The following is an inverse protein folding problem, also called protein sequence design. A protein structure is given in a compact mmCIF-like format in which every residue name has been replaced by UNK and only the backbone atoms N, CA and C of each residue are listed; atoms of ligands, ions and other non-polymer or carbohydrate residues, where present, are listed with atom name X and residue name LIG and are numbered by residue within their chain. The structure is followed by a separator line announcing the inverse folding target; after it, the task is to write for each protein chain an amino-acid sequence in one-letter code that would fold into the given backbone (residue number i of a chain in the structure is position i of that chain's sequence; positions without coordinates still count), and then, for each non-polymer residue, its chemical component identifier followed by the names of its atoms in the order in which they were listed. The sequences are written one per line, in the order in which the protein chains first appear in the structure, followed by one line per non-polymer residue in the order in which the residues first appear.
data_IF_911538073133
#
_entry.id   IF_911538073133
#
_cell.length_a   1.000
_cell.length_b   1.000
_cell.length_c   1.000
_cell.angle_alpha   90.00
_cell.angle_beta   90.00
_cell.angle_gamma   90.00
#
_symmetry.space_group_name_H-M   'P 1'
#
loop_
_entity.id
_entity.type
_entity.pdbx_description
1 polymer ?
#
# COMPACT_ATOMS: atom_id res chain seq x y z
N UNK A 1 -13.77 64.99 7.99
CA UNK A 1 -13.37 64.35 7.06
C UNK A 1 -11.94 64.48 6.61
N UNK A 2 -10.95 63.84 6.98
CA UNK A 2 -9.56 64.50 6.73
C UNK A 2 -9.10 63.55 6.06
N UNK A 3 -10.23 62.70 5.54
CA UNK A 3 -9.89 61.49 3.98
C UNK A 3 -10.04 62.25 2.93
N UNK A 4 -10.45 63.04 2.41
CA UNK A 4 -11.11 63.88 1.14
C UNK A 4 -9.25 65.01 1.07
N UNK A 5 -9.09 65.70 2.15
CA UNK A 5 -7.77 66.54 2.30
C UNK A 5 -6.64 65.50 1.65
N UNK A 6 -6.29 64.45 1.93
CA UNK A 6 -4.91 63.21 1.25
C UNK A 6 -5.18 63.12 0.07
N UNK A 7 -6.49 62.73 -0.74
CA UNK A 7 -6.91 62.06 -1.69
C UNK A 7 -6.20 63.35 -3.03
N UNK A 8 -6.18 64.35 -2.28
CA UNK A 8 -5.47 65.82 -3.29
C UNK A 8 -3.54 65.81 -3.72
N UNK A 9 -2.84 64.72 -3.34
CA UNK A 9 -1.69 64.81 -2.84
C UNK A 9 -1.50 63.68 -4.12
N UNK A 10 -0.36 64.50 -4.69
CA UNK A 10 0.07 63.48 -6.45
C UNK A 10 0.25 62.52 -6.22
N UNK A 11 0.91 62.10 -5.03
CA UNK A 11 1.06 60.44 -4.59
C UNK A 11 -0.11 59.67 -4.75
N UNK A 12 -1.18 59.69 -4.49
CA UNK A 12 -2.22 59.14 -5.00
C UNK A 12 -3.43 59.32 -6.07
N UNK A 13 -2.87 60.14 -6.75
CA UNK A 13 -3.73 59.86 -8.53
C UNK A 13 -3.79 58.65 -9.03
N UNK A 14 -2.53 57.54 -8.57
CA UNK A 14 -2.77 56.48 -9.12
C UNK A 14 -3.71 54.98 -8.16
N UNK A 15 -4.47 56.06 -7.31
CA UNK A 15 -5.05 55.24 -6.15
C UNK A 15 -6.73 55.10 -6.92
N UNK A 16 -6.96 54.24 -7.83
CA UNK A 16 -8.91 54.64 -7.95
C UNK A 16 -9.71 53.62 -6.55
N UNK A 17 -11.09 53.65 -7.10
CA UNK A 17 -12.04 52.77 -6.23
C UNK A 17 -11.57 51.12 -6.46
N UNK A 18 -11.75 50.85 -5.56
CA UNK A 18 -11.26 48.95 -5.14
C UNK A 18 -12.19 48.09 -6.22
N UNK A 19 -12.07 47.76 -7.33
CA UNK A 19 -13.44 47.38 -8.40
C UNK A 19 -12.95 45.62 -8.24
N UNK A 20 -12.60 45.06 -6.69
CA UNK A 20 -12.90 43.83 -6.79
C UNK A 20 -11.36 43.09 -7.21
N UNK A 21 -10.61 42.57 -6.14
CA UNK A 21 -9.34 41.63 -6.95
C UNK A 21 -9.89 39.86 -6.71
N UNK A 22 -9.53 39.17 -7.60
CA UNK A 22 -9.70 38.04 -7.51
C UNK A 22 -9.58 37.26 -6.05
N UNK A 23 -10.61 36.70 -5.08
CA UNK A 23 -10.05 36.24 -4.01
C UNK A 23 -9.03 35.40 -3.99
N UNK A 24 -8.02 35.75 -3.54
CA UNK A 24 -6.93 35.16 -2.59
C UNK A 24 -6.98 35.24 -1.34
N UNK A 25 -7.94 34.59 -0.89
CA UNK A 25 -8.09 34.73 0.32
C UNK A 25 -7.09 35.30 1.63
N UNK A 26 -7.49 36.20 2.40
CA UNK A 26 -6.43 36.57 3.61
C UNK A 26 -6.28 35.64 4.47
N UNK A 27 -7.14 34.44 4.67
CA UNK A 27 -6.50 33.43 5.04
C UNK A 27 -5.32 32.84 4.89
N UNK A 28 -5.31 32.52 3.44
CA UNK A 28 -4.43 32.13 2.90
C UNK A 28 -2.73 32.64 3.03
N UNK A 29 -2.62 33.61 3.38
CA UNK A 29 -1.51 34.41 4.03
C UNK A 29 -1.24 34.46 5.30
N UNK A 30 -2.00 34.40 6.10
CA UNK A 30 -1.97 34.22 7.82
C UNK A 30 -1.38 33.07 8.48
N UNK A 31 -1.67 31.36 7.46
CA UNK A 31 -1.63 30.89 8.16
C UNK A 31 -0.37 30.14 8.04
N UNK A 32 0.42 29.39 9.23
CA UNK A 32 1.93 29.60 9.60
C UNK A 32 2.49 28.64 8.60
N UNK A 33 1.83 27.97 7.72
CA UNK A 33 3.03 26.94 6.97
C UNK A 33 2.82 27.39 5.40
N UNK A 34 1.72 28.54 5.00
CA UNK A 34 1.70 29.20 3.40
C UNK A 34 2.81 30.62 3.88
N UNK A 35 3.22 30.57 4.68
CA UNK A 35 4.62 32.00 4.59
C UNK A 35 5.51 31.45 4.03
N UNK A 36 5.72 30.18 4.39
CA UNK A 36 7.14 29.50 4.27
C UNK A 36 7.31 29.00 2.74
N UNK A 37 5.80 28.31 2.35
CA UNK A 37 5.94 28.07 0.86
C UNK A 37 6.43 29.60 -0.25
N UNK A 38 5.63 30.74 0.53
CA UNK A 38 5.82 32.00 -0.43
C UNK A 38 7.04 32.28 -0.27
N UNK A 39 7.99 32.45 1.39
CA UNK A 39 9.31 33.25 0.99
C UNK A 39 10.19 31.79 0.33
N UNK A 40 10.28 30.22 0.59
CA UNK A 40 11.16 29.56 -0.48
C UNK A 40 10.52 29.80 -1.79
N UNK A 41 9.66 30.31 -2.45
CA UNK A 41 9.07 30.73 -3.27
C UNK A 41 9.79 31.92 -4.06
N UNK A 42 9.96 32.63 -3.04
CA UNK A 42 10.35 34.36 -3.19
C UNK A 42 12.20 33.72 -3.47
N UNK A 43 12.63 32.97 -2.87
CA UNK A 43 14.36 32.83 -2.83
C UNK A 43 14.76 32.17 -4.18
N UNK A 44 13.48 31.13 -4.73
CA UNK A 44 13.65 30.83 -5.64
C UNK A 44 13.30 31.04 -7.35
N UNK A 45 12.37 32.00 -7.17
CA UNK A 45 12.65 33.17 -8.02
C UNK A 45 13.52 33.93 -8.17
N UNK A 46 13.98 34.56 -7.21
CA UNK A 46 15.23 35.58 -7.36
C UNK A 46 16.40 34.38 -7.52
N UNK A 47 16.83 32.95 -7.28
CA UNK A 47 18.08 32.44 -8.12
C UNK A 47 17.73 32.08 -9.33
N UNK A 48 16.35 31.68 -9.66
CA UNK A 48 16.14 31.59 -11.37
C UNK A 48 16.37 32.61 -11.98
N UNK A 49 16.13 33.88 -11.56
CA UNK A 49 16.25 35.42 -12.12
C UNK A 49 17.33 35.56 -12.40
N UNK A 50 18.69 34.95 -11.81
CA UNK A 50 19.69 35.31 -11.22
C UNK A 50 20.43 34.75 -12.66
N UNK A 51 19.73 33.42 -13.24
CA UNK A 51 20.73 32.33 -14.31
C UNK A 51 19.74 32.54 -15.69
N UNK A 52 18.90 33.37 -15.66
CA UNK A 52 17.53 33.63 -16.91
C UNK A 52 17.47 34.64 -16.95
N UNK A 53 17.63 35.65 -17.82
CA UNK A 53 16.90 36.95 -18.25
C UNK A 53 15.52 36.94 -18.09
N UNK A 54 15.46 38.33 -17.52
CA UNK A 54 14.33 38.87 -17.00
C UNK A 54 13.09 38.47 -17.39
N UNK A 55 12.54 37.83 -18.50
CA UNK A 55 11.46 37.62 -19.50
C UNK A 55 10.58 36.46 -19.61
N UNK A 56 11.12 34.91 -18.52
CA UNK A 56 10.25 33.85 -18.96
C UNK A 56 9.55 33.21 -17.69
N UNK A 57 9.84 33.61 -16.06
CA UNK A 57 9.50 33.28 -14.82
C UNK A 57 8.06 33.67 -14.40
N UNK A 58 7.78 34.76 -14.95
CA UNK A 58 6.48 35.72 -14.95
C UNK A 58 5.27 35.28 -14.60
N UNK A 59 4.52 33.69 -14.96
CA UNK A 59 3.70 33.57 -14.78
C UNK A 59 2.59 31.95 -14.47
N UNK A 60 3.81 31.46 -13.60
CA UNK A 60 3.32 30.36 -12.69
C UNK A 60 2.30 30.91 -11.09
N UNK A 61 1.02 30.36 -11.40
CA UNK A 61 0.61 30.47 -10.14
C UNK A 61 1.25 29.45 -9.68
N UNK A 62 0.87 30.22 -7.84
CA UNK A 62 1.51 28.97 -6.46
C UNK A 62 0.86 27.81 -6.42
N UNK A 63 -0.07 27.93 -6.70
CA UNK A 63 -0.73 26.26 -7.35
C UNK A 63 0.41 25.30 -7.88
N UNK A 64 0.80 25.90 -9.13
CA UNK A 64 1.44 25.00 -10.00
C UNK A 64 3.13 24.67 -9.54
N UNK A 65 3.52 26.12 -8.82
CA UNK A 65 4.58 25.75 -7.90
C UNK A 65 4.51 24.39 -6.87
N UNK A 66 3.61 24.97 -6.21
CA UNK A 66 3.77 23.69 -5.17
C UNK A 66 3.32 22.29 -6.05
N UNK A 67 2.84 22.14 -6.87
CA UNK A 67 3.20 20.68 -7.58
C UNK A 67 4.34 20.48 -8.20
N UNK A 68 4.92 21.19 -8.79
CA UNK A 68 6.32 21.35 -9.03
C UNK A 68 7.45 20.76 -7.71
N UNK A 69 6.95 21.55 -6.63
CA UNK A 69 7.74 21.20 -5.49
C UNK A 69 7.30 20.03 -4.64
N UNK A 70 5.88 19.45 -4.52
CA UNK A 70 5.52 18.28 -4.31
C UNK A 70 6.51 17.26 -5.06
N UNK A 71 6.27 17.17 -6.51
CA UNK A 71 6.92 16.51 -7.10
C UNK A 71 8.49 16.20 -6.64
N UNK A 72 9.20 17.03 -6.81
CA UNK A 72 10.69 17.04 -6.41
C UNK A 72 10.69 16.50 -5.00
N UNK A 73 9.94 16.53 -3.85
CA UNK A 73 9.80 16.25 -2.83
C UNK A 73 9.76 14.51 -2.76
N UNK A 74 8.81 14.33 -3.39
CA UNK A 74 8.59 12.93 -3.78
C UNK A 74 9.57 12.07 -4.07
N UNK A 75 10.31 12.80 -5.20
CA UNK A 75 11.58 12.19 -5.64
C UNK A 75 12.60 12.27 -4.87
N UNK A 76 12.99 13.69 -3.97
CA UNK A 76 13.97 13.43 -2.93
C UNK A 76 13.65 12.03 -1.51
N UNK A 77 12.39 12.00 -0.94
CA UNK A 77 11.96 10.83 -0.21
C UNK A 77 12.55 9.88 -1.19
N UNK A 78 12.29 9.29 -2.45
CA UNK A 78 12.29 7.98 -3.09
C UNK A 78 14.56 7.70 -3.29
N UNK A 79 15.15 8.43 -3.14
CA UNK A 79 16.23 8.64 -3.40
C UNK A 79 17.17 8.36 -1.83
N UNK A 80 16.09 9.19 -1.24
CA UNK A 80 16.28 8.82 0.48
C UNK A 80 15.99 7.27 0.71
N UNK A 81 15.54 6.66 0.05
CA UNK A 81 14.98 5.03 0.55
C UNK A 81 16.35 4.29 0.24
N UNK A 82 17.02 4.94 -0.67
CA UNK A 82 18.35 4.19 -1.12
C UNK A 82 17.96 4.06 -2.65
N UNK A 83 17.11 3.87 -3.36
CA UNK A 83 16.94 4.03 -5.14
C UNK A 83 17.99 4.73 -6.09
N UNK A 84 18.85 4.00 -6.56
CA UNK A 84 19.45 5.21 -7.37
C UNK A 84 19.22 5.16 -9.07
N UNK A 85 19.65 6.66 -9.46
CA UNK A 85 18.89 6.63 -10.58
C UNK A 85 19.73 6.19 -11.75
N UNK A 86 18.97 4.89 -12.57
CA UNK A 86 19.27 4.34 -13.71
C UNK A 86 19.55 5.46 -14.88
N UNK A 87 18.09 6.14 -14.94
CA UNK A 87 17.68 6.95 -16.41
C UNK A 87 17.55 7.86 -16.33
N UNK A 88 18.35 9.54 -16.41
CA UNK A 88 18.10 10.49 -16.02
C UNK A 88 17.29 11.22 -17.65
N UNK A 89 16.11 10.80 -17.63
CA UNK A 89 15.24 11.18 -18.91
C UNK A 89 15.44 12.82 -19.42
N UNK A 90 15.84 13.41 -18.82
CA UNK A 90 15.57 14.91 -18.45
C UNK A 90 15.43 15.71 -20.02
N UNK A 91 15.49 15.05 -20.99
CA UNK A 91 15.37 15.44 -22.33
C UNK A 91 13.51 15.74 -22.56
N UNK A 92 12.37 15.36 -21.65
CA UNK A 92 11.21 15.53 -21.39
C UNK A 92 10.90 16.44 -20.71
N UNK A 93 11.57 16.80 -19.77
CA UNK A 93 11.56 18.04 -18.57
C UNK A 93 11.33 19.35 -19.30
N UNK A 94 12.32 19.10 -20.31
CA UNK A 94 12.36 20.65 -21.33
C UNK A 94 11.13 20.40 -22.31
N UNK A 95 10.49 19.36 -22.72
CA UNK A 95 9.12 18.97 -23.85
C UNK A 95 7.88 19.34 -23.04
N UNK A 96 7.92 19.23 -22.04
CA UNK A 96 6.48 18.97 -21.38
C UNK A 96 5.70 20.28 -21.22
N UNK A 97 6.54 21.62 -21.81
CA UNK A 97 6.07 22.86 -21.94
C UNK A 97 5.62 23.08 -23.56
N UNK A 98 6.09 22.36 -24.68
CA UNK A 98 6.37 22.63 -26.00
C UNK A 98 6.71 21.14 -27.21
N UNK A 99 5.78 19.92 -26.46
CA UNK A 99 4.82 19.46 -28.00
C UNK A 99 3.96 18.70 -27.64
N UNK A 100 2.65 18.77 -28.05
CA UNK A 100 1.68 17.43 -27.67
C UNK A 100 2.20 16.15 -28.80
N UNK A 101 3.07 15.45 -28.62
CA UNK A 101 2.77 14.23 -28.67
C UNK A 101 3.86 13.15 -28.35
N UNK A 102 2.99 12.58 -26.81
CA UNK A 102 3.40 11.51 -26.56
C UNK A 102 3.76 10.01 -27.51
N UNK A 103 4.61 9.22 -27.55
CA UNK A 103 4.84 8.25 -28.35
C UNK A 103 3.11 7.40 -27.48
N UNK A 104 2.86 6.48 -28.24
CA UNK A 104 1.77 5.67 -28.06
C UNK A 104 1.86 4.77 -26.76
N UNK A 105 1.37 4.95 -25.89
CA UNK A 105 1.43 3.80 -24.61
C UNK A 105 2.23 3.72 -23.56
N UNK A 106 2.63 5.01 -22.77
CA UNK A 106 3.43 4.94 -21.59
C UNK A 106 3.52 5.89 -20.86
N UNK A 107 3.37 5.62 -19.36
CA UNK A 107 3.74 6.45 -18.57
C UNK A 107 5.32 7.24 -19.27
N UNK A 108 4.91 9.13 -19.45
CA UNK A 108 6.10 9.33 -19.36
C UNK A 108 7.04 9.86 -18.84
N UNK A 109 7.74 8.47 -17.97
CA UNK A 109 8.40 8.73 -16.70
C UNK A 109 10.14 9.99 -16.77
N UNK A 110 10.29 10.75 -15.83
CA UNK A 110 10.89 11.96 -15.74
C UNK A 110 12.09 10.82 -15.24
N UNK A 111 11.76 9.71 -13.97
CA UNK A 111 13.21 9.62 -13.41
C UNK A 111 12.86 8.07 -13.23
N UNK A 112 13.99 7.30 -13.87
CA UNK A 112 13.84 5.94 -13.70
C UNK A 112 15.17 5.28 -12.44
N UNK A 113 14.70 5.14 -11.36
CA UNK A 113 15.25 4.50 -10.17
C UNK A 113 14.91 2.42 -10.41
N UNK A 114 16.58 2.15 -10.07
CA UNK A 114 16.11 0.74 -9.20
C UNK A 114 16.80 0.20 -7.89
N UNK A 115 16.68 -0.12 -7.37
CA UNK A 115 17.06 -0.63 -5.70
C UNK A 115 17.84 -2.22 -6.03
N UNK A 116 18.53 -1.87 -6.03
CA UNK A 116 19.95 -2.88 -6.07
C UNK A 116 19.72 -4.54 -5.30
N UNK A 117 18.88 -4.28 -4.55
CA UNK A 117 18.95 -5.16 -3.02
C UNK A 117 17.98 -6.37 -3.50
N UNK A 118 16.75 -5.87 -4.05
CA UNK A 118 15.57 -6.77 -4.00
C UNK A 118 15.31 -6.36 -5.76
N UNK A 119 16.21 -5.84 -6.85
CA UNK A 119 15.64 -5.63 -8.36
C UNK A 119 14.41 -4.59 -8.59
N UNK A 120 13.81 -4.34 -7.64
CA UNK A 120 12.56 -3.05 -7.55
C UNK A 120 13.03 -1.59 -8.85
N UNK A 121 12.01 -1.88 -9.33
CA UNK A 121 12.21 -0.54 -10.45
C UNK A 121 11.03 0.31 -9.94
N UNK A 122 11.44 2.03 -9.93
CA UNK A 122 10.70 2.80 -10.02
C UNK A 122 10.54 3.61 -11.37
N UNK A 123 9.65 3.95 -11.81
CA UNK A 123 9.51 5.43 -12.39
C UNK A 123 8.48 6.24 -12.06
N UNK A 124 9.49 7.67 -12.03
CA UNK A 124 8.53 8.44 -11.47
C UNK A 124 8.05 9.40 -12.65
N UNK A 125 6.49 10.03 -12.69
CA UNK A 125 6.21 11.14 -13.54
C UNK A 125 5.65 12.13 -12.94
N UNK A 126 5.37 13.21 -13.85
CA UNK A 126 5.33 14.52 -13.90
C UNK A 126 3.75 14.37 -14.86
N UNK A 127 2.81 14.79 -14.16
CA UNK A 127 1.55 14.44 -15.28
C UNK A 127 1.01 13.82 -16.29
N UNK A 128 1.15 12.52 -15.40
CA UNK A 128 0.75 11.16 -16.37
C UNK A 128 -0.54 10.70 -16.78
N UNK A 129 -0.44 10.75 -18.29
CA UNK A 129 -1.94 11.12 -18.89
C UNK A 129 -2.32 9.86 -19.07
N UNK A 130 -3.52 9.31 -18.82
CA UNK A 130 -3.66 7.79 -19.01
C UNK A 130 -5.27 8.31 -19.75
N UNK A 131 -5.40 7.68 -20.98
CA UNK A 131 -6.42 7.86 -21.98
C UNK A 131 -6.54 6.89 -22.21
N UNK A 132 -8.44 7.15 -23.24
CA UNK A 132 -9.21 5.78 -23.50
C UNK A 132 -8.33 5.38 -24.55
N UNK A 133 -7.16 5.89 -25.35
CA UNK A 133 -6.39 5.33 -26.14
C UNK A 133 -5.14 4.30 -25.82
N UNK A 134 -5.35 4.49 -24.25
CA UNK A 134 -3.70 3.48 -23.51
C UNK A 134 -3.98 2.44 -23.90
N UNK A 135 -3.15 1.26 -24.31
CA UNK A 135 -2.99 0.01 -24.48
C UNK A 135 -2.96 -0.95 -23.04
N UNK A 136 -1.91 -0.61 -22.38
CA UNK A 136 -1.13 -1.47 -21.20
C UNK A 136 -2.54 -0.67 -20.10
N UNK A 137 -2.39 0.33 -19.58
CA UNK A 137 -2.69 1.06 -18.86
C UNK A 137 -3.94 2.47 -19.23
N UNK A 138 -4.98 2.00 -18.82
CA UNK A 138 -6.12 3.24 -19.68
C UNK A 138 -7.49 3.55 -19.06
N UNK A 139 -7.89 4.20 -19.70
CA UNK A 139 -9.16 4.83 -19.12
C UNK A 139 -10.41 4.76 -20.07
N UNK A 140 -11.40 4.51 -19.76
CA UNK A 140 -12.98 4.12 -20.66
C UNK A 140 -13.30 5.59 -21.14
N UNK A 141 -13.55 6.89 -20.29
CA UNK A 141 -14.22 7.66 -20.56
C UNK A 141 -13.98 8.82 -20.51
N UNK A 142 -12.87 9.16 -20.05
CA UNK A 142 -11.80 10.88 -19.83
C UNK A 142 -10.50 10.11 -19.75
N UNK A 143 -9.77 11.71 -20.23
CA UNK A 143 -8.35 11.45 -19.75
C UNK A 143 -7.91 11.85 -18.46
N UNK A 144 -7.48 11.17 -17.89
CA UNK A 144 -7.14 11.32 -16.25
C UNK A 144 -5.69 11.57 -16.09
N UNK A 145 -5.51 12.83 -15.25
CA UNK A 145 -3.66 13.14 -15.14
C UNK A 145 -3.41 13.53 -13.79
N UNK A 146 -3.00 12.47 -13.21
CA UNK A 146 -2.77 12.71 -11.47
C UNK A 146 -1.57 13.81 -11.60
N UNK A 147 -1.04 14.57 -10.94
CA UNK A 147 0.49 15.70 -11.12
C UNK A 147 1.27 14.92 -10.51
N UNK A 148 1.47 13.76 -10.06
CA UNK A 148 2.73 12.88 -9.73
C UNK A 148 1.91 11.33 -10.11
N UNK A 149 3.09 10.32 -11.00
CA UNK A 149 2.51 8.81 -10.83
C UNK A 149 3.97 8.50 -10.72
N UNK A 150 3.80 7.38 -9.50
CA UNK A 150 5.06 6.25 -8.98
C UNK A 150 4.26 4.64 -9.37
N UNK A 151 5.22 4.40 -10.61
CA UNK A 151 4.74 2.96 -11.10
C UNK A 151 5.85 2.00 -10.35
N UNK A 152 5.89 0.86 -9.83
CA UNK A 152 6.55 0.29 -8.83
C UNK A 152 6.49 -0.73 -9.74
N UNK A 153 7.47 -1.19 -10.43
CA UNK A 153 7.51 -2.84 -11.04
C UNK A 153 8.66 -3.83 -10.16
N UNK A 154 7.96 -4.43 -9.94
CA UNK A 154 8.73 -5.69 -9.14
C UNK A 154 9.46 -7.11 -9.92
N UNK A 155 10.62 -7.63 -9.52
CA UNK A 155 11.31 -8.24 -10.32
C UNK A 155 10.88 -9.52 -11.27
N UNK A 156 9.58 -9.89 -10.35
CA UNK A 156 8.64 -10.73 -11.27
C UNK A 156 7.49 -10.38 -12.44
N UNK A 157 7.70 -9.03 -12.49
CA UNK A 157 7.19 -8.41 -13.79
C UNK A 157 6.00 -7.77 -13.61
N UNK A 158 5.70 -7.79 -12.20
CA UNK A 158 4.42 -7.66 -11.39
C UNK A 158 4.12 -5.99 -11.11
N UNK A 159 3.62 -4.99 -11.56
CA UNK A 159 3.82 -3.77 -11.35
C UNK A 159 2.09 -2.93 -10.38
N UNK A 160 2.34 -2.00 -9.47
CA UNK A 160 1.24 -1.28 -9.44
C UNK A 160 1.58 0.64 -9.43
N UNK A 161 0.74 1.42 -9.13
CA UNK A 161 0.93 2.75 -9.12
C UNK A 161 0.34 2.99 -7.59
N UNK A 162 1.05 4.19 -7.30
CA UNK A 162 0.90 4.94 -6.26
C UNK A 162 0.70 6.22 -6.70
N UNK A 163 -0.32 7.48 -6.96
CA UNK A 163 -0.69 8.62 -7.31
C UNK A 163 -0.81 9.77 -6.43
N UNK A 164 -0.48 10.76 -6.46
CA UNK A 164 -0.74 12.13 -5.88
C UNK A 164 -0.72 12.73 -6.81
N UNK A 165 -1.78 13.95 -6.37
CA UNK A 165 -2.07 15.02 -6.48
C UNK A 165 -2.11 16.28 -6.02
N UNK A 166 -1.42 17.74 -6.28
CA UNK A 166 -0.91 18.51 -5.37
C UNK A 166 -2.22 19.70 -5.31
N UNK A 167 -2.81 19.71 -4.05
CA UNK A 167 -3.54 20.94 -3.82
C UNK A 167 -3.00 22.14 -2.63
N UNK A 168 -2.77 23.16 -3.44
CA UNK A 168 -2.75 24.17 -2.75
C UNK A 168 -3.82 25.15 -2.45
N UNK A 169 -4.93 24.32 -1.23
CA UNK A 169 -6.03 24.73 -0.65
C UNK A 169 -5.51 24.03 0.87
N UNK A 170 -6.36 24.39 1.73
CA UNK A 170 -6.54 24.20 3.15
C UNK A 170 -8.42 23.91 3.37
N UNK A 171 -8.76 23.00 4.17
CA UNK A 171 -10.14 23.39 4.79
C UNK A 171 -10.02 22.90 6.32
N UNK A 172 -10.23 24.14 7.20
CA UNK A 172 -10.44 24.15 8.30
C UNK A 172 -11.63 23.72 8.87
N UNK A 173 -12.54 23.52 8.58
CA UNK A 173 -13.85 23.33 8.77
C UNK A 173 -14.30 21.91 9.23
N UNK A 174 -13.84 21.06 8.14
CA UNK A 174 -13.90 19.15 8.21
C UNK A 174 -13.27 18.20 9.17
N UNK A 175 -12.14 18.61 9.65
CA UNK A 175 -11.28 18.21 10.81
C UNK A 175 -11.34 19.04 12.00
N UNK A 176 -12.27 19.61 12.70
CA UNK A 176 -12.22 20.17 13.63
C UNK A 176 -10.80 22.00 13.85
N UNK A 177 -9.97 22.04 14.90
CA UNK A 177 -8.95 22.34 14.56
C UNK A 177 -7.82 22.16 13.73
N UNK A 178 -7.75 21.00 12.61
CA UNK A 178 -6.38 20.30 12.52
C UNK A 178 -6.86 21.02 10.37
N UNK A 179 -6.26 21.51 9.98
CA UNK A 179 -5.88 21.44 8.31
C UNK A 179 -5.88 19.90 8.01
N UNK A 180 -7.26 20.41 7.02
CA UNK A 180 -7.83 19.50 6.25
C UNK A 180 -7.46 19.74 4.99
N UNK A 181 -7.76 18.48 3.74
CA UNK A 181 -7.34 18.85 2.36
C UNK A 181 -8.95 19.02 1.84
N UNK A 182 -8.91 19.66 0.89
CA UNK A 182 -10.88 19.95 0.45
C UNK A 182 -11.35 18.63 0.34
N UNK A 183 -12.66 18.66 0.22
CA UNK A 183 -13.36 17.26 0.32
C UNK A 183 -13.23 16.76 -1.29
N UNK A 184 -12.74 18.03 -1.60
CA UNK A 184 -13.02 17.73 -3.41
C UNK A 184 -11.70 17.15 -4.34
N UNK A 185 -10.66 17.38 -3.10
CA UNK A 185 -9.51 16.75 -3.38
C UNK A 185 -9.63 15.29 -3.36
N UNK A 186 -9.99 14.62 -2.63
CA UNK A 186 -10.48 13.31 -2.01
C UNK A 186 -11.08 12.42 -3.15
N UNK A 187 -12.65 13.06 -3.94
CA UNK A 187 -13.39 12.31 -4.63
C UNK A 187 -12.13 12.55 -5.96
N UNK A 188 -11.13 13.42 -6.10
CA UNK A 188 -10.88 13.22 -7.08
C UNK A 188 -9.28 12.17 -6.89
N UNK A 189 -9.32 11.72 -5.77
CA UNK A 189 -8.60 10.59 -5.64
C UNK A 189 -8.84 9.14 -5.72
N UNK A 190 -10.77 9.36 -5.40
CA UNK A 190 -11.48 7.62 -5.84
C UNK A 190 -11.79 8.19 -7.18
N UNK A 191 -11.79 8.73 -8.23
CA UNK A 191 -11.73 9.10 -9.02
C UNK A 191 -10.50 8.04 -10.32
N UNK A 192 -9.25 8.58 -9.86
CA UNK A 192 -8.26 7.90 -10.10
C UNK A 192 -7.89 6.74 -10.20
N UNK A 193 -8.00 6.19 -8.71
CA UNK A 193 -8.08 4.69 -8.29
C UNK A 193 -8.91 3.93 -8.97
N UNK A 194 -10.30 4.31 -9.69
CA UNK A 194 -11.19 3.96 -10.19
C UNK A 194 -11.04 3.18 -11.62
N UNK A 195 -11.03 5.00 -12.34
CA UNK A 195 -10.71 4.82 -13.59
C UNK A 195 -9.50 4.29 -14.14
N UNK A 196 -8.15 3.88 -13.86
CA UNK A 196 -7.51 3.38 -14.43
C UNK A 196 -7.11 1.41 -14.05
N UNK A 197 -7.59 0.94 -15.54
CA UNK A 197 -7.50 -0.21 -15.27
C UNK A 197 -6.36 -1.02 -15.91
N UNK A 198 -5.84 -1.53 -15.59
CA UNK A 198 -4.34 -2.28 -16.49
C UNK A 198 -5.25 -3.80 -17.37
N UNK A 199 -4.50 -3.50 -18.15
CA UNK A 199 -4.85 -4.67 -19.32
C UNK A 199 -4.05 -5.59 -19.62
N UNK A 200 -3.68 -7.07 -19.45
CA UNK A 200 -3.35 -8.16 -19.88
C UNK A 200 -3.58 -8.46 -20.87
N UNK A 201 -2.94 -8.36 -22.43
CA UNK A 201 -3.41 -8.98 -23.04
C UNK A 201 -2.76 -10.42 -23.60
N UNK A 202 -3.73 -11.43 -23.49
CA UNK A 202 -3.74 -12.74 -23.69
C UNK A 202 -3.93 -13.36 -25.25
N UNK A 203 -2.81 -13.58 -25.64
CA UNK A 203 -3.39 -14.53 -27.14
C UNK A 203 -4.77 -15.28 -27.15
N UNK A 204 -5.30 -15.24 -28.28
CA UNK A 204 -6.72 -15.57 -28.36
C UNK A 204 -7.87 -15.28 -27.65
N UNK A 205 -7.72 -14.58 -26.46
CA UNK A 205 -8.86 -13.97 -25.39
C UNK A 205 -8.79 -12.38 -25.49
N UNK A 206 -10.30 -11.72 -24.30
CA UNK A 206 -9.92 -10.79 -24.46
C UNK A 206 -8.81 -10.68 -23.50
N UNK A 207 -8.49 -9.08 -23.26
CA UNK A 207 -7.86 -8.73 -22.27
C UNK A 207 -8.06 -8.30 -20.75
N UNK A 208 -7.62 -9.62 -19.94
CA UNK A 208 -8.18 -9.41 -18.31
C UNK A 208 -7.49 -8.38 -17.66
N UNK A 209 -8.97 -7.78 -17.20
CA UNK A 209 -8.61 -6.66 -16.49
C UNK A 209 -8.45 -6.40 -14.96
N UNK A 210 -7.42 -5.24 -14.61
CA UNK A 210 -7.52 -5.87 -13.11
C UNK A 210 -6.78 -3.65 -12.65
N UNK A 211 -7.09 -4.04 -11.60
CA UNK A 211 -6.92 -2.42 -10.92
C UNK A 211 -5.84 -2.23 -10.62
N UNK A 212 -5.02 -1.47 -11.27
CA UNK A 212 -3.42 -1.50 -10.90
C UNK A 212 -2.73 -0.16 -9.51
N UNK A 213 -4.02 0.46 -9.47
CA UNK A 213 -3.85 1.91 -8.41
C UNK A 213 -3.75 1.37 -7.21
N UNK A 214 -2.60 0.94 -6.20
CA UNK A 214 -2.65 0.20 -5.02
C UNK A 214 -3.00 1.73 -4.21
N UNK A 215 -2.68 2.77 -4.60
CA UNK A 215 -3.27 3.82 -3.13
C UNK A 215 -3.09 5.44 -4.12
N UNK A 216 -4.01 6.02 -4.10
CA UNK A 216 -4.21 7.29 -4.33
C UNK A 216 -4.42 8.64 -3.46
N UNK A 217 -3.52 9.44 -2.91
CA UNK A 217 -3.66 10.30 -2.24
C UNK A 217 -3.40 11.98 -2.63
N UNK A 218 -3.92 12.56 -1.43
CA UNK A 218 -3.66 14.56 -2.01
C UNK A 218 -2.12 14.85 -1.23
N UNK A 219 -1.96 15.66 -1.73
CA UNK A 219 -1.17 16.60 -1.08
C UNK A 219 -1.51 18.01 -0.84
N UNK A 220 -0.72 18.33 0.74
CA UNK A 220 -1.87 19.89 0.95
C UNK A 220 -0.94 20.32 1.33
N UNK A 221 -0.83 21.86 1.57
CA UNK A 221 0.30 22.65 2.40
C UNK A 221 -0.31 23.05 4.04
N UNK A 222 -1.20 21.25 4.78
CA UNK A 222 -1.53 21.44 6.03
C UNK A 222 -0.17 21.45 6.54
N UNK A 223 -0.20 22.19 8.27
CA UNK A 223 0.56 22.33 9.04
C UNK A 223 0.22 21.08 10.22
N UNK A 224 1.02 20.61 10.77
CA UNK A 224 1.75 19.67 11.65
C UNK A 224 2.77 19.29 12.30
N UNK A 225 2.74 20.11 13.14
CA UNK A 225 4.55 20.28 13.88
C UNK A 225 4.99 18.44 14.52
N UNK A 226 3.86 18.05 14.95
CA UNK A 226 4.81 16.64 15.35
C UNK A 226 4.28 15.63 14.92
N UNK A 227 4.24 15.80 13.78
CA UNK A 227 4.24 14.41 13.09
C UNK A 227 4.11 12.88 13.62
N UNK A 228 5.43 13.34 14.10
CA UNK A 228 6.55 12.13 15.25
C UNK A 228 5.22 11.09 16.40
N UNK A 229 4.70 12.17 16.89
CA UNK A 229 4.32 11.56 17.86
C UNK A 229 2.79 12.01 17.84
N UNK A 230 1.99 12.41 16.96
CA UNK A 230 0.26 11.94 16.32
C UNK A 230 0.56 10.91 15.29
N UNK A 231 -0.58 10.83 15.07
CA UNK A 231 -1.33 9.91 13.77
C UNK A 231 -1.97 11.14 12.96
N UNK A 232 -1.66 10.54 11.67
CA UNK A 232 -2.15 11.07 10.29
C UNK A 232 -3.57 11.13 10.37
N UNK A 233 -4.42 12.10 10.05
CA UNK A 233 -5.76 12.19 10.46
C UNK A 233 -6.38 10.97 9.42
N UNK A 234 -6.07 11.13 8.46
CA UNK A 234 -6.79 10.35 6.92
C UNK A 234 -5.59 8.50 7.39
N UNK A 235 -5.24 8.51 8.10
CA UNK A 235 -4.35 7.44 8.49
C UNK A 235 -5.23 5.89 8.66
N UNK A 236 -6.55 6.01 9.14
CA UNK A 236 -7.76 5.26 8.70
C UNK A 236 -7.72 4.92 7.18
N UNK A 237 -8.21 5.83 6.60
CA UNK A 237 -8.51 5.49 5.51
C UNK A 237 -7.62 5.01 4.36
N UNK A 238 -6.71 5.67 4.65
CA UNK A 238 -5.22 5.51 3.94
C UNK A 238 -5.02 3.86 4.37
N UNK A 239 -5.02 3.12 5.60
CA UNK A 239 -5.18 2.11 5.67
C UNK A 239 -6.43 0.79 4.95
N UNK A 240 -7.61 1.85 5.30
CA UNK A 240 -9.05 0.64 4.99
C UNK A 240 -8.60 0.86 3.83
N UNK A 241 -8.81 1.66 2.85
CA UNK A 241 -9.02 1.99 1.38
C UNK A 241 -8.14 2.65 0.81
N UNK A 242 -6.67 3.06 0.76
CA UNK A 242 -5.61 3.23 -0.10
C UNK A 242 -6.05 4.55 -0.60
N UNK A 243 -6.53 5.12 0.03
CA UNK A 243 -7.23 6.89 -0.38
C UNK A 243 -7.21 7.66 1.03
N UNK A 244 -6.33 8.34 0.29
CA UNK A 244 -6.38 9.58 1.89
C UNK A 244 -5.61 10.41 0.93
N UNK A 245 -4.88 11.81 2.08
CA UNK A 245 -3.85 12.62 1.52
C UNK A 245 -2.84 12.48 3.01
N UNK A 246 -1.50 13.18 2.39
CA UNK A 246 -0.75 14.03 3.50
C UNK A 246 -0.26 14.90 3.31
N UNK A 247 -0.03 15.54 4.63
CA UNK A 247 0.32 16.88 4.67
C UNK A 247 2.29 17.08 4.42
N UNK A 248 2.04 18.01 3.10
CA UNK A 248 3.58 18.21 2.68
C UNK A 248 3.94 19.94 2.41
N UNK A 249 4.87 20.19 3.48
CA UNK A 249 5.29 21.97 3.51
C UNK A 249 6.35 21.38 3.15
N UNK A 250 7.41 22.48 2.70
CA UNK A 250 8.83 23.30 3.03
C UNK A 250 9.85 23.19 4.30
N UNK A 251 10.61 22.69 4.53
CA UNK A 251 11.31 23.12 5.79
C UNK A 251 12.25 23.82 5.51
N UNK A 252 12.96 24.57 6.47
CA UNK A 252 14.41 25.17 6.13
C UNK A 252 15.08 24.59 6.82
N UNK A 253 15.36 23.66 7.74
CA UNK A 253 16.55 22.90 8.11
C UNK A 253 16.53 21.87 8.65
N UNK A 254 16.15 20.66 7.30
CA UNK A 254 16.15 19.28 7.04
C UNK A 254 15.50 18.48 8.15
N UNK A 255 14.61 19.37 9.23
CA UNK A 255 13.53 18.85 10.45
C UNK A 255 12.63 17.96 9.35
N UNK A 256 13.20 16.35 9.20
CA UNK A 256 11.97 15.29 8.96
C UNK A 256 10.87 15.01 9.32
N UNK A 257 10.02 16.40 10.32
CA UNK A 257 8.86 16.72 10.66
C UNK A 257 7.54 16.99 9.33
N UNK A 258 7.80 17.71 8.44
CA UNK A 258 6.97 18.15 7.77
C UNK A 258 6.43 17.03 6.67
N UNK A 259 7.67 16.14 6.57
CA UNK A 259 7.39 14.91 5.10
C UNK A 259 7.12 13.31 6.25
N UNK A 260 6.95 13.72 7.22
CA UNK A 260 7.48 12.24 8.01
C UNK A 260 6.27 11.30 7.78
N UNK A 261 5.16 11.60 7.64
CA UNK A 261 4.07 10.63 7.56
C UNK A 261 3.83 9.85 5.83
N UNK A 262 4.12 10.96 4.61
CA UNK A 262 4.66 10.33 3.75
C UNK A 262 5.50 9.68 3.50
N UNK A 263 6.76 9.57 3.90
CA UNK A 263 8.23 9.11 4.25
C UNK A 263 8.20 7.96 4.52
N UNK A 264 7.27 7.39 5.93
CA UNK A 264 7.22 6.30 6.52
C UNK A 264 5.75 5.75 5.75
N UNK A 265 5.12 6.08 4.62
CA UNK A 265 4.21 5.51 4.13
C UNK A 265 5.08 4.65 2.84
N UNK A 266 5.84 5.17 2.55
CA UNK A 266 6.26 5.22 0.97
C UNK A 266 7.70 4.19 1.61
N UNK A 267 8.38 4.35 2.75
CA UNK A 267 9.37 3.52 3.34
C UNK A 267 8.66 2.02 3.22
N UNK A 268 7.13 1.86 4.11
CA UNK A 268 6.51 1.19 4.17
C UNK A 268 6.39 -0.02 2.97
N UNK A 269 6.09 0.81 1.84
CA UNK A 269 5.17 0.19 0.73
C UNK A 269 6.58 0.02 -0.35
N UNK A 270 7.69 0.62 -0.56
CA UNK A 270 8.81 0.69 -1.19
C UNK A 270 10.31 0.11 -0.39
N UNK A 271 10.29 0.10 0.74
CA UNK A 271 11.79 -0.04 1.72
C UNK A 271 11.14 -1.57 2.63
N UNK A 272 12.21 -1.82 2.84
CA UNK A 272 12.67 -2.37 4.17
C UNK A 272 12.69 -1.70 5.36
N UNK A 273 11.94 -1.32 6.15
CA UNK A 273 12.11 0.35 7.03
C UNK A 273 13.21 0.13 7.73
N UNK A 274 14.47 0.51 8.18
CA UNK A 274 15.11 0.57 9.07
C UNK A 274 16.17 -0.73 9.19
N UNK A 275 17.43 -0.30 8.52
CA UNK A 275 18.67 -1.18 9.29
C UNK A 275 18.37 -2.27 10.66
N UNK A 276 19.70 -3.18 10.36
CA UNK A 276 20.08 -4.29 11.48
C UNK A 276 18.68 -5.22 11.79
N UNK A 277 19.29 -6.04 10.91
CA UNK A 277 19.01 -7.43 11.42
C UNK A 277 19.65 -8.18 10.07
N UNK A 278 21.38 -8.36 10.01
CA UNK A 278 21.63 -9.30 9.11
C UNK A 278 21.30 -10.87 8.85
N UNK A 279 21.28 -11.33 7.42
CA UNK A 279 20.09 -12.20 7.13
C UNK A 279 19.17 -12.47 7.45
N UNK A 280 18.11 -11.70 6.54
CA UNK A 280 17.14 -13.24 6.02
C UNK A 280 16.67 -12.71 4.61
N UNK A 281 16.44 -13.82 3.45
CA UNK A 281 15.52 -13.45 2.38
C UNK A 281 14.98 -12.50 1.95
N UNK A 282 14.47 -11.99 0.70
CA UNK A 282 13.83 -11.28 -0.48
C UNK A 282 12.27 -11.77 0.45
N UNK A 283 11.98 -10.63 0.81
CA UNK A 283 10.00 -10.65 1.21
C UNK A 283 9.44 -10.58 0.03
N UNK A 284 8.61 -11.95 0.53
CA UNK A 284 7.61 -12.46 -0.90
C UNK A 284 7.11 -10.86 -1.27
N UNK A 285 7.01 -11.06 -2.75
CA UNK A 285 6.35 -9.85 -3.50
C UNK A 285 4.90 -9.75 -2.79
N UNK A 286 4.09 -10.91 -2.82
CA UNK A 286 2.93 -10.82 -2.00
C UNK A 286 2.64 -9.85 -1.64
N UNK A 287 3.35 -9.28 -0.58
CA UNK A 287 3.02 -8.49 0.50
C UNK A 287 2.29 -6.67 0.33
N UNK A 288 2.68 -7.02 -1.32
CA UNK A 288 1.84 -5.49 -1.38
C UNK A 288 0.34 -6.01 -2.09
N UNK A 289 0.11 -6.84 -2.48
CA UNK A 289 -1.29 -7.74 -2.83
C UNK A 289 -2.21 -8.26 -1.38
N UNK A 290 -1.50 -8.35 -0.62
CA UNK A 290 -2.66 -8.86 0.67
C UNK A 290 -3.39 -7.50 1.51
N UNK A 291 -2.97 -6.20 1.60
CA UNK A 291 -3.21 -5.52 2.37
C UNK A 291 -4.61 -5.63 1.98
N UNK A 292 -5.79 -4.70 3.35
CA UNK A 292 -7.10 -4.59 2.81
C UNK A 292 -7.37 -3.75 1.99
N UNK A 293 -6.93 -2.82 1.97
CA UNK A 293 -6.88 -1.66 0.71
C UNK A 293 -6.42 -2.11 -0.33
N UNK A 294 -6.06 -3.21 -0.98
CA UNK A 294 -5.72 -3.95 -2.07
C UNK A 294 -6.72 -4.94 -2.59
N UNK A 295 -7.37 -5.33 -1.34
CA UNK A 295 -8.04 -6.49 -1.07
C UNK A 295 -10.05 -6.08 -1.52
N UNK A 296 -10.49 -4.77 -1.82
CA UNK A 296 -11.80 -4.29 -1.55
C UNK A 296 -12.40 -5.09 -3.34
N UNK A 297 -13.33 -5.78 -2.74
CA UNK A 297 -13.96 -6.33 -3.69
C UNK A 297 -15.27 -6.14 -3.84
N UNK A 298 -16.10 -5.85 -5.19
CA UNK A 298 -18.13 -6.08 -5.06
C UNK A 298 -18.33 -6.91 -4.23
N UNK A 299 -19.50 -6.34 -3.32
CA UNK A 299 -19.88 -7.46 -2.74
C UNK A 299 -20.52 -8.68 -3.25
N UNK A 300 -20.26 -9.63 -2.70
CA UNK A 300 -20.93 -11.07 -3.21
C UNK A 300 -19.13 -11.30 -4.17
N UNK A 301 -17.98 -10.76 -4.41
CA UNK A 301 -16.88 -11.46 -5.26
C UNK A 301 -15.71 -11.76 -4.33
N UNK A 302 -14.85 -12.12 -4.33
CA UNK A 302 -13.72 -12.49 -2.93
C UNK A 302 -12.27 -12.33 -4.46
N UNK A 303 -11.16 -11.54 -3.75
CA UNK A 303 -9.94 -11.14 -4.46
C UNK A 303 -9.14 -12.62 -3.89
N UNK A 304 -8.68 -13.46 -4.93
CA UNK A 304 -7.65 -14.58 -4.35
C UNK A 304 -6.06 -14.14 -4.63
N UNK A 305 -5.24 -14.26 -4.14
CA UNK A 305 -4.26 -13.85 -4.41
C UNK A 305 -3.50 -15.72 -4.87
N UNK A 306 -3.73 -16.42 -4.27
CA UNK A 306 -3.00 -18.00 -4.85
C UNK A 306 -4.42 -18.48 -4.64
N UNK A 307 -4.78 -19.26 -5.35
CA UNK A 307 -5.81 -20.88 -5.99
C UNK A 307 -4.70 -21.71 -5.17
N UNK A 308 -5.71 -22.48 -4.17
CA UNK A 308 -5.31 -23.87 -3.46
C UNK A 308 -4.39 -22.98 -2.34
N UNK A 309 -4.33 -22.34 -1.68
CA UNK A 309 -3.73 -22.20 -0.36
C UNK A 309 -3.86 -23.19 0.39
N UNK A 310 -2.60 -23.73 1.11
CA UNK A 310 -2.46 -24.68 1.58
C UNK A 310 -2.04 -24.48 3.13
N UNK A 311 -2.94 -24.81 4.30
CA UNK A 311 -2.27 -24.59 5.47
C UNK A 311 -1.90 -26.04 5.99
N UNK A 312 -0.19 -26.42 6.46
CA UNK A 312 0.40 -27.83 6.86
C UNK A 312 0.71 -26.37 8.27
N UNK A 313 -0.12 -27.16 9.14
CA UNK A 313 0.49 -27.24 10.28
C UNK A 313 0.11 -28.75 11.95
N UNK A 314 0.66 -28.52 12.95
CA UNK A 314 0.32 -29.34 13.85
C UNK A 314 -0.95 -29.57 14.49
N UNK A 315 -1.57 -30.66 14.68
CA UNK A 315 -2.56 -31.17 15.51
C UNK A 315 -1.61 -30.68 17.48
N UNK A 316 -2.09 -29.68 18.11
CA UNK A 316 -1.98 -29.85 19.33
C UNK A 316 -2.89 -31.35 20.31
N UNK A 317 -1.79 -31.91 20.71
CA UNK A 317 -2.18 -33.27 21.36
C UNK A 317 -1.87 -33.24 22.79
N UNK A 318 -1.85 -32.23 23.40
CA UNK A 318 -1.98 -32.02 24.43
C UNK A 318 -3.05 -31.54 25.31
N UNK A 319 -3.34 -32.58 26.16
CA UNK A 319 -5.04 -32.25 26.92
C UNK A 319 -6.09 -32.52 26.29
N UNK A 320 -5.54 -33.53 24.73
CA UNK A 320 -6.86 -33.63 24.17
C UNK A 320 -7.83 -34.67 24.57
N UNK A 321 -8.64 -34.54 24.30
CA UNK A 321 -9.91 -35.99 23.96
C UNK A 321 -9.53 -37.35 23.11
N UNK A 322 -9.55 -38.52 23.24
CA UNK A 322 -8.73 -39.42 22.44
C UNK A 322 -9.31 -39.65 21.69
N UNK A 323 -10.65 -39.47 21.42
CA UNK A 323 -11.34 -39.39 20.04
C UNK A 323 -11.39 -38.36 19.10
N UNK A 324 -10.78 -36.99 19.65
CA UNK A 324 -10.33 -36.13 18.14
C UNK A 324 -8.69 -36.17 17.97
N UNK A 325 -8.44 -37.11 18.91
CA UNK A 325 -6.90 -37.61 18.68
C UNK A 325 -6.97 -38.51 17.29
N UNK A 326 -8.07 -39.73 17.40
CA UNK A 326 -8.09 -40.78 16.46
C UNK A 326 -8.79 -40.07 15.43
N UNK A 327 -9.92 -39.35 15.44
CA UNK A 327 -10.58 -38.58 13.81
C UNK A 327 -9.28 -37.93 13.46
N UNK A 328 -7.78 -37.21 14.01
CA UNK A 328 -7.29 -36.84 13.06
C UNK A 328 -6.17 -37.67 12.57
N UNK A 329 -5.80 -38.82 13.15
CA UNK A 329 -4.85 -39.72 12.43
C UNK A 329 -5.88 -40.37 11.88
N UNK A 330 -7.06 -40.99 11.63
CA UNK A 330 -7.99 -41.45 10.17
C UNK A 330 -8.52 -40.40 9.55
N UNK A 331 -8.19 -39.49 9.42
CA UNK A 331 -9.46 -38.09 8.14
C UNK A 331 -10.06 -38.24 8.76
N UNK A 332 -10.95 -38.03 10.20
CA UNK A 332 -12.64 -38.04 10.09
C UNK A 332 -12.61 -36.62 11.15
N UNK A 333 -11.65 -35.82 11.21
CA UNK A 333 -12.39 -34.17 11.63
C UNK A 333 -13.12 -33.58 10.77
N UNK A 334 -13.96 -32.76 11.69
CA UNK A 334 -14.73 -32.42 10.94
C UNK A 334 -14.20 -30.79 11.11
N UNK A 335 -13.69 -30.21 11.48
CA UNK A 335 -12.60 -28.67 11.37
C UNK A 335 -11.43 -28.86 12.33
N UNK A 336 -10.78 -28.04 12.29
CA UNK A 336 -9.46 -27.55 12.86
C UNK A 336 -9.29 -26.29 13.53
N UNK A 337 -9.01 -25.76 14.49
CA UNK A 337 -8.43 -24.13 15.03
C UNK A 337 -7.33 -24.21 15.69
N UNK A 338 -6.69 -22.77 15.12
CA UNK A 338 -5.74 -22.28 15.69
C UNK A 338 -5.89 -20.89 16.49
N UNK A 339 -4.59 -20.51 17.34
CA UNK A 339 -4.81 -18.96 17.77
C UNK A 339 -4.46 -18.25 17.05
N UNK A 340 -5.36 -17.08 16.40
CA UNK A 340 -5.05 -15.81 16.33
C UNK A 340 -3.53 -14.77 16.78
N UNK A 341 -3.34 -15.45 18.12
CA UNK A 341 -1.82 -15.11 18.15
C UNK A 341 -0.63 -15.61 17.34
N UNK A 342 -1.24 -16.91 17.06
CA UNK A 342 0.10 -17.83 16.80
C UNK A 342 0.07 -17.78 14.94
N UNK A 343 -0.74 -17.11 14.25
CA UNK A 343 -0.85 -16.75 13.13
C UNK A 343 -0.22 -15.30 13.40
N UNK A 344 -0.45 -14.30 14.45
CA UNK A 344 0.35 -12.63 14.38
C UNK A 344 1.89 -12.81 14.36
N UNK A 345 1.86 -13.79 15.20
CA UNK A 345 3.63 -14.51 15.52
C UNK A 345 4.59 -13.97 14.08
N UNK A 346 3.82 -15.58 13.23
CA UNK A 346 4.33 -15.24 12.45
C UNK A 346 3.99 -14.81 10.89
N UNK A 347 3.43 -13.10 11.63
CA UNK A 347 3.22 -12.18 10.23
C UNK A 347 2.29 -12.53 9.35
N UNK A 348 1.61 -13.14 9.61
CA UNK A 348 0.32 -14.17 8.37
C UNK A 348 -0.63 -13.10 8.60
N UNK A 349 -1.47 -12.16 7.82
CA UNK A 349 -2.47 -11.63 7.68
C UNK A 349 -4.21 -12.24 7.74
N UNK A 350 -4.76 -11.36 8.36
CA UNK A 350 -6.06 -12.15 8.36
C UNK A 350 -6.64 -12.56 6.80
N UNK A 351 -6.28 -12.03 6.26
CA UNK A 351 -6.78 -12.02 4.74
C UNK A 351 -6.43 -13.18 4.24
N UNK A 352 -5.17 -13.71 3.91
CA UNK A 352 -4.48 -14.55 3.99
C UNK A 352 -5.12 -16.20 4.58
N UNK A 353 -5.58 -16.18 5.59
CA UNK A 353 -5.75 -16.86 6.60
C UNK A 353 -7.37 -17.51 6.24
N UNK A 354 -8.29 -16.19 5.49
CA UNK A 354 -9.75 -16.26 4.93
C UNK A 354 -9.12 -16.93 3.13
N UNK A 355 -7.95 -16.78 2.38
CA UNK A 355 -7.70 -17.27 1.46
C UNK A 355 -7.70 -19.00 1.31
N UNK A 356 -7.07 -19.99 2.69
CA UNK A 356 -7.08 -21.12 2.44
C UNK A 356 -8.13 -21.76 2.41
N UNK A 357 -7.47 -22.87 1.66
CA UNK A 357 -8.78 -23.75 0.87
C UNK A 357 -8.11 -25.35 1.36
N UNK A 358 -7.22 -25.62 1.87
CA UNK A 358 -6.48 -26.54 1.79
C UNK A 358 -5.40 -27.12 3.39
N UNK A 359 -6.05 -27.68 4.33
CA UNK A 359 -5.60 -27.95 5.40
C UNK A 359 -4.80 -29.63 5.08
N UNK A 360 -3.71 -29.48 5.72
CA UNK A 360 -2.37 -30.68 5.82
C UNK A 360 -2.27 -31.00 7.43
N UNK A 361 -2.51 -31.80 8.09
CA UNK A 361 -2.56 -31.76 9.45
C UNK A 361 -1.86 -32.61 9.95
N UNK A 362 -0.81 -32.57 10.69
CA UNK A 362 0.12 -33.50 11.48
C UNK A 362 0.01 -33.74 12.62
N UNK A 363 -0.30 -35.36 12.92
CA UNK A 363 -0.47 -35.73 13.84
C UNK A 363 0.58 -36.84 14.81
N UNK A 364 1.06 -37.16 15.69
CA UNK A 364 1.95 -38.78 15.80
C UNK A 364 0.46 -39.48 15.94
N UNK A 365 1.07 -41.12 14.96
CA UNK A 365 0.37 -42.39 15.87
C UNK A 365 0.32 -42.83 17.26
N UNK A 366 1.31 -42.71 17.41
CA UNK A 366 1.51 -42.82 18.95
C UNK A 366 2.12 -41.89 19.55
N UNK A 367 1.98 -41.89 21.21
CA UNK A 367 2.52 -40.58 22.02
C UNK A 367 4.25 -41.11 22.24
N UNK A 368 4.98 -42.30 21.92
CA UNK A 368 6.16 -42.65 21.85
C UNK A 368 6.85 -41.70 20.64
N UNK A 369 6.09 -42.03 19.44
CA UNK A 369 6.74 -41.32 18.02
C UNK A 369 7.13 -39.93 18.07
N UNK A 370 8.58 -39.76 18.19
CA UNK A 370 9.12 -38.28 17.18
C UNK A 370 8.54 -37.67 16.31
N UNK A 371 8.05 -38.36 15.65
CA UNK A 371 7.31 -37.34 13.99
C UNK A 371 6.20 -37.34 14.49
N UNK A 372 5.16 -36.49 13.73
CA UNK A 372 3.81 -36.35 13.34
C UNK A 372 3.79 -36.68 11.93
N UNK A 373 2.81 -36.84 11.09
CA UNK A 373 2.83 -37.38 10.54
C UNK A 373 1.35 -36.75 9.53
N UNK A 374 1.36 -36.12 8.34
CA UNK A 374 0.46 -35.59 7.54
C UNK A 374 0.03 -36.13 6.41
N UNK A 375 -1.43 -36.89 6.45
CA UNK A 375 -1.50 -38.33 5.81
C UNK A 375 -2.62 -37.80 4.54
N UNK A 376 -3.38 -36.40 5.55
CA UNK A 376 -4.64 -36.68 4.33
C UNK A 376 -4.61 -34.51 4.57
N UNK A 377 -5.26 -34.34 2.99
CA UNK A 377 -5.92 -33.19 2.56
C UNK A 377 -7.03 -32.49 2.85
N UNK A 378 -7.64 -32.07 3.74
CA UNK A 378 -8.63 -31.40 3.92
C UNK A 378 -8.75 -30.07 3.34
N UNK A 379 -10.09 -30.43 2.43
CA UNK A 379 -10.89 -29.12 1.78
C UNK A 379 -11.50 -28.21 3.02
N UNK A 380 -11.66 -27.17 3.00
CA UNK A 380 -12.01 -25.98 3.84
C UNK A 380 -13.45 -25.34 3.51
N UNK A 381 -14.36 -26.07 3.74
CA UNK A 381 -15.60 -25.14 3.65
C UNK A 381 -15.81 -24.04 3.87
N UNK A 382 -15.26 -23.22 5.18
CA UNK A 382 -15.20 -22.05 5.82
C UNK A 382 -14.55 -21.61 6.44
N UNK A 383 -13.98 -20.46 7.12
CA UNK A 383 -12.57 -19.66 7.65
C UNK A 383 -13.32 -18.64 8.70
N UNK A 384 -13.92 -19.25 9.96
CA UNK A 384 -14.11 -18.10 11.18
C UNK A 384 -13.14 -17.74 11.85
N UNK A 385 -13.50 -16.45 12.68
CA UNK A 385 -12.87 -16.21 13.69
C UNK A 385 -13.79 -15.87 14.62
N UNK A 386 -13.80 -16.83 15.91
CA UNK A 386 -14.79 -16.80 17.12
C UNK A 386 -13.85 -16.92 18.16
N UNK A 387 -14.31 -16.36 19.42
CA UNK A 387 -13.83 -16.25 21.03
C UNK A 387 -14.16 -18.14 20.92
N UNK A 388 -12.64 -18.39 21.87
CA UNK A 388 -12.71 -19.82 22.34
C UNK A 388 -13.67 -20.78 23.12
N UNK A 389 -14.47 -20.31 23.56
CA UNK A 389 -15.72 -20.27 24.06
C UNK A 389 -17.06 -20.65 23.29
N UNK A 390 -17.02 -20.00 22.16
CA UNK A 390 -17.77 -20.36 20.90
C UNK A 390 -17.55 -21.59 20.02
N UNK A 391 -16.94 -22.09 20.06
CA UNK A 391 -16.09 -23.15 19.42
C UNK A 391 -16.82 -24.46 19.58
N UNK A 392 -17.01 -25.50 19.01
CA UNK A 392 -17.47 -27.15 19.59
C UNK A 392 -16.16 -27.81 20.15
N UNK A 393 -16.66 -28.28 21.11
CA UNK A 393 -15.76 -29.63 21.28
C UNK A 393 -15.34 -30.79 20.17
N UNK A 394 -16.32 -30.95 19.43
CA UNK A 394 -15.74 -31.76 18.57
C UNK A 394 -14.77 -30.90 17.40
N UNK A 395 -14.59 -29.66 17.08
CA UNK A 395 -13.81 -29.45 16.66
C UNK A 395 -12.41 -29.05 17.34
N UNK A 396 -12.24 -28.79 18.48
CA UNK A 396 -11.26 -28.27 19.80
C UNK A 396 -10.65 -29.66 20.51
N UNK A 397 -11.68 -30.75 20.41
CA UNK A 397 -11.09 -32.00 21.34
C UNK A 397 -11.19 -31.67 23.12
N UNK A 398 -11.65 -30.02 23.08
CA UNK A 398 -11.93 -30.01 25.16
C UNK A 398 -13.05 -29.01 24.78
N UNK A 399 -13.08 -29.04 26.14
CA UNK A 399 -14.09 -27.65 26.24
C UNK A 399 -13.10 -26.00 26.89
N UNK A 400 -13.20 -24.94 26.84
CA UNK A 400 -12.96 -24.02 27.20
C UNK A 400 -13.34 -22.52 27.37
N UNK A 401 -13.69 -21.93 28.58
CA UNK A 401 -14.71 -20.72 28.25
C UNK A 401 -13.89 -19.53 27.84
N UNK A 402 -12.62 -19.53 27.54
CA UNK A 402 -11.80 -18.27 27.21
C UNK A 402 -12.01 -17.24 26.19
N UNK A 403 -12.02 -16.33 26.15
CA UNK A 403 -12.42 -15.14 25.02
C UNK A 403 -11.21 -15.00 23.83
N UNK A 404 -10.14 -14.98 24.53
CA UNK A 404 -9.36 -15.20 23.08
C UNK A 404 -9.68 -15.91 21.76
N UNK A 405 -9.61 -14.72 20.08
CA UNK A 405 -9.94 -15.16 19.57
C UNK A 405 -8.85 -16.18 18.51
N UNK A 406 -9.57 -17.49 17.78
CA UNK A 406 -9.33 -18.40 17.27
C UNK A 406 -9.51 -18.33 15.90
N UNK A 407 -8.71 -18.90 15.05
CA UNK A 407 -9.17 -18.81 13.98
C UNK A 407 -9.89 -20.95 13.48
N UNK A 408 -11.05 -20.56 12.84
CA UNK A 408 -12.09 -21.95 12.60
C UNK A 408 -12.01 -22.54 11.31
N UNK A 409 -11.49 -23.65 11.01
CA UNK A 409 -11.44 -24.13 9.56
C UNK A 409 -12.54 -25.05 9.91
N UNK A 410 -13.31 -25.41 9.28
CA UNK A 410 -15.07 -26.17 9.10
C UNK A 410 -14.32 -26.98 7.62
N UNK A 411 -14.29 -28.05 7.64
CA UNK A 411 -14.06 -28.90 6.71
C UNK A 411 -15.67 -29.38 5.88
N UNK A 412 -15.21 -29.67 4.48
CA UNK A 412 -17.02 -29.62 3.37
C UNK A 412 -16.78 -31.16 3.14
N UNK A 413 -15.89 -31.54 2.97
CA UNK A 413 -15.31 -33.26 1.96
C UNK A 413 -14.50 -34.17 2.94
N UNK A 414 -15.10 -35.39 2.15
CA UNK A 414 -14.36 -36.80 2.98
C UNK A 414 -12.56 -36.09 2.54
N UNK A 415 -11.78 -35.98 3.00
CA UNK A 415 -10.64 -35.87 2.71
C UNK A 415 -9.20 -36.68 2.13
N UNK A 416 -8.80 -36.22 1.17
CA UNK A 416 -7.93 -36.86 0.34
C UNK A 416 -6.72 -37.67 0.71
N UNK A 417 -6.24 -38.53 0.24
CA UNK A 417 -4.98 -39.17 1.03
C UNK A 417 -3.65 -38.41 0.19
N UNK A 418 -2.70 -37.96 0.33
CA UNK A 418 -1.41 -37.59 0.26
C UNK A 418 -1.02 -38.82 -0.38
N UNK A 419 -0.16 -38.44 -1.82
CA UNK A 419 0.74 -39.16 -2.37
C UNK A 419 1.45 -39.32 -1.40
N UNK A 420 2.46 -38.64 -0.90
CA UNK A 420 3.79 -38.10 -0.26
C UNK A 420 3.25 -37.85 0.89
N UNK A 421 3.63 -38.67 2.35
CA UNK A 421 3.24 -38.70 3.54
C UNK A 421 3.96 -37.24 3.86
N UNK A 422 3.56 -36.25 4.87
CA UNK A 422 4.27 -35.13 5.07
C UNK A 422 4.99 -35.26 6.70
N UNK A 423 5.89 -35.59 6.93
CA UNK A 423 6.64 -35.97 8.18
C UNK A 423 7.03 -34.55 8.91
N UNK A 424 6.91 -34.15 10.20
CA UNK A 424 7.44 -33.17 10.96
C UNK A 424 8.08 -33.61 12.04
N UNK A 425 8.93 -33.60 12.56
CA UNK A 425 9.64 -33.57 13.80
C UNK A 425 8.24 -33.22 15.10
N UNK A 426 8.02 -33.88 16.11
CA UNK A 426 7.68 -33.21 17.01
C UNK A 426 8.06 -32.26 17.95
N UNK A 427 7.11 -30.95 18.26
CA UNK A 427 7.50 -30.15 18.57
C UNK A 427 6.34 -29.85 19.81
N UNK A 428 6.76 -29.21 20.71
CA UNK A 428 5.60 -28.36 21.73
C UNK A 428 5.04 -26.86 21.20
N UNK A 429 5.86 -26.18 20.24
CA UNK A 429 5.86 -24.86 19.61
C UNK A 429 4.79 -25.19 18.93
N UNK A 430 4.14 -24.61 18.11
CA UNK A 430 3.12 -24.51 17.53
C UNK A 430 3.83 -23.61 16.15
N UNK A 431 4.31 -23.97 14.81
CA UNK A 431 4.67 -23.39 14.00
C UNK A 431 4.08 -24.28 12.58
N UNK A 432 3.71 -23.22 11.99
CA UNK A 432 2.65 -23.72 10.38
C UNK A 432 3.43 -23.18 9.32
N UNK A 433 3.50 -23.36 8.26
CA UNK A 433 4.25 -23.10 6.76
C UNK A 433 2.40 -23.02 5.83
N UNK A 434 2.52 -22.09 4.61
CA UNK A 434 1.71 -22.49 3.70
C UNK A 434 2.30 -22.51 2.36
N UNK A 435 1.67 -23.17 1.55
CA UNK A 435 1.99 -23.68 0.44
C UNK A 435 0.99 -23.63 -0.63
N UNK A 436 1.41 -24.04 -2.03
CA UNK A 436 -0.04 -23.79 -2.99
C UNK A 436 -0.37 -25.87 -3.24
N UNK A 437 -1.20 -26.24 -3.37
CA UNK A 437 -1.93 -27.61 -3.07
C UNK A 437 -1.24 -28.54 -4.61
N UNK A 438 -0.42 -27.57 -5.29
CA UNK A 438 -0.10 -28.51 -6.47
C UNK A 438 1.47 -28.68 -6.66
N UNK A 439 2.02 -28.26 -5.45
CA UNK A 439 3.60 -28.29 -4.85
C UNK A 439 3.33 -29.55 -3.92
N UNK A 440 2.36 -29.92 -3.18
CA UNK A 440 2.08 -30.75 -2.26
C UNK A 440 2.99 -32.12 -2.70
N UNK A 441 3.12 -32.53 -3.71
CA UNK A 441 3.47 -34.10 -4.24
C UNK A 441 5.24 -33.72 -4.24
N UNK A 442 5.48 -32.85 -4.57
CA UNK A 442 6.59 -32.46 -4.13
C UNK A 442 7.12 -32.56 -2.85
N UNK A 443 7.28 -32.73 -1.91
CA UNK A 443 7.41 -32.35 -0.35
C UNK A 443 6.86 -33.53 0.05
N UNK A 444 7.77 -34.31 1.32
CA UNK A 444 8.12 -35.49 1.81
C UNK A 444 8.29 -35.34 4.01
N UNK A 445 8.76 -33.71 3.80
CA UNK A 445 9.07 -33.57 4.80
C UNK A 445 8.88 -32.28 5.16
N UNK A 446 8.36 -31.52 6.86
CA UNK A 446 7.47 -29.96 6.76
C UNK A 446 8.88 -28.88 6.46
N UNK A 447 10.47 -29.32 6.78
CA UNK A 447 11.38 -28.75 6.65
C UNK A 447 11.71 -28.19 4.82
N UNK A 448 11.26 -28.99 4.09
CA UNK A 448 11.48 -29.03 2.63
C UNK A 448 10.43 -27.75 2.26
N UNK A 449 9.14 -27.34 2.63
CA UNK A 449 8.36 -26.08 2.46
C UNK A 449 9.34 -24.79 2.85
N UNK A 450 10.27 -24.06 2.09
CA UNK A 450 11.06 -23.40 2.07
C UNK A 450 11.25 -23.15 0.87
N UNK A 451 11.54 -21.14 1.05
CA UNK A 451 12.14 -20.44 -0.33
C UNK A 451 10.97 -20.49 -1.35
N UNK A 452 10.97 -21.11 -2.40
CA UNK A 452 10.04 -21.07 -3.74
C UNK A 452 8.91 -21.72 -3.12
N UNK A 453 8.75 -22.93 -2.28
CA UNK A 453 7.68 -24.00 -1.75
C UNK A 453 6.98 -23.37 -0.24
N UNK A 454 7.28 -21.99 -0.16
CA UNK A 454 6.98 -21.43 1.30
C UNK A 454 6.04 -20.21 1.04
N UNK A 455 4.66 -20.13 0.92
CA UNK A 455 3.88 -18.82 0.53
C UNK A 455 4.07 -18.02 1.47
N UNK A 456 4.23 -16.39 1.83
CA UNK A 456 4.10 -15.60 2.92
C UNK A 456 5.19 -15.83 3.78
N UNK A 457 6.17 -16.60 3.37
CA UNK A 457 7.33 -16.61 4.50
C UNK A 457 7.65 -15.44 4.58
N UNK A 458 8.52 -14.93 6.00
CA UNK A 458 9.19 -13.54 6.12
C UNK A 458 8.12 -12.19 5.73
N UNK A 459 7.01 -12.50 6.17
CA UNK A 459 6.31 -11.28 5.80
C UNK A 459 6.62 -10.25 6.59
N UNK A 460 6.84 -8.54 6.00
CA UNK A 460 7.52 -7.56 7.28
C UNK A 460 7.13 -7.64 8.89
N UNK A 461 7.56 -7.54 9.62
CA UNK A 461 7.09 -7.21 11.20
C UNK A 461 6.57 -6.04 11.67
N UNK A 462 6.37 -5.19 10.31
CA UNK A 462 5.96 -3.53 10.63
C UNK A 462 4.60 -3.83 10.47
N UNK A 463 3.98 -4.51 11.20
CA UNK A 463 2.74 -4.11 11.34
C UNK A 463 1.86 -4.79 13.10
#
# INVERSE_FOLDING_TARGET
DQVGQYTKHALWHEVGDYKGQYSESKVLQEAAGYSKVYKVWQQLKYYLNGSFGESRLSMKSVAEIYEIWCFLEVKSIIESLGFKPQRKALSHLKQVQFEKQFPKDEMAAAFVYQHESDGMQIELAHEASFTPKGSANRTWLANHRPDIALRVALENGESFFILFDAKYRIDTTQMGDKDAVPEDAINQMHRYRDAIIHQQHLEYESPLKSRPVLGAFALYPGFFPEQKSEQNPYAEAINEIGIGAFPLLPSENNQDSNNYWIKEYLAQKLGKTRKALEYKKSSSYDYHFVEDSARIAPYGVNVSRHFGLTFVAPVNELDRDQTYLEKAKTGSLKGYHTRLIATNRQNVHRNIMREIRYLVLTVRDSNQDREQLGKYLYTVASVKLLPRRDIDKEITGKDSDAIEKYWVFEFSETPVLLLNIIKKPYEEHFNFKLTQVERLPEVSHWGEIQGSLELYENLSAIW
#
